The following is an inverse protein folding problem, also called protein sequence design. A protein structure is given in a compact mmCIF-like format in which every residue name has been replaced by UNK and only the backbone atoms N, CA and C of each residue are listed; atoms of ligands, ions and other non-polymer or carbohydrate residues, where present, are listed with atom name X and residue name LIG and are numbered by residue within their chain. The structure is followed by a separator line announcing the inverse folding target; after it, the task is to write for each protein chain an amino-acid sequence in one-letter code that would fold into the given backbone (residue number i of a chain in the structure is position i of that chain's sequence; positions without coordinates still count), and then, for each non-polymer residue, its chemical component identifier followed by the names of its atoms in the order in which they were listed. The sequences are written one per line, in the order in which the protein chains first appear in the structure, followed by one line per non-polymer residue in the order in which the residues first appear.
data_IF_058533540667
#
_entry.id   IF_058533540667
#
_cell.length_a   1.000
_cell.length_b   1.000
_cell.length_c   1.000
_cell.angle_alpha   90.00
_cell.angle_beta   90.00
_cell.angle_gamma   90.00
#
_symmetry.space_group_name_H-M   'P 1'
#
loop_
_entity.id
_entity.type
_entity.pdbx_description
1 polymer ?
#
# COMPACT_ATOMS: atom_id res chain seq x y z
N UNK A 1 2.57 -5.30 16.03
CA UNK A 1 2.59 -5.21 14.59
C UNK A 1 1.50 -4.13 13.49
N UNK A 2 1.91 -3.50 13.21
CA UNK A 2 1.28 -2.62 12.23
C UNK A 2 1.79 -2.55 10.64
N UNK A 3 0.65 -2.11 9.78
CA UNK A 3 1.05 -2.02 8.61
C UNK A 3 -0.02 -0.66 7.76
N UNK A 4 0.58 0.46 6.98
CA UNK A 4 0.21 1.03 5.78
C UNK A 4 0.40 1.15 4.97
N UNK A 5 -0.10 1.52 3.98
CA UNK A 5 -0.32 1.82 2.47
C UNK A 5 -0.60 3.10 2.05
N UNK A 6 -0.19 3.03 0.94
CA UNK A 6 -0.55 4.25 0.01
C UNK A 6 -0.37 3.94 -1.37
N UNK A 7 -1.04 4.67 -2.62
CA UNK A 7 -0.97 4.96 -4.06
C UNK A 7 0.28 6.16 -3.93
N UNK A 8 1.38 5.63 -4.75
CA UNK A 8 2.08 6.94 -4.98
C UNK A 8 1.94 6.61 -6.75
N UNK A 9 1.86 8.31 -7.36
CA UNK A 9 2.12 8.87 -8.54
C UNK A 9 2.70 9.20 -8.62
N UNK A 10 3.57 9.10 -9.89
CA UNK A 10 4.96 9.77 -10.05
C UNK A 10 4.46 11.25 -10.65
N UNK A 11 3.71 11.53 -11.59
CA UNK A 11 3.34 12.46 -12.34
C UNK A 11 2.85 13.51 -11.43
N UNK A 12 2.34 13.26 -9.74
CA UNK A 12 1.55 13.96 -9.25
C UNK A 12 2.82 14.42 -7.91
N UNK A 13 3.98 14.06 -8.21
CA UNK A 13 5.18 14.34 -7.19
C UNK A 13 4.67 13.06 -5.99
N UNK A 14 4.31 12.08 -6.10
CA UNK A 14 4.01 10.89 -5.31
C UNK A 14 3.07 11.06 -4.37
N UNK A 15 2.23 12.16 -4.63
CA UNK A 15 0.71 11.92 -4.27
C UNK A 15 -0.28 10.98 -4.94
N UNK A 16 -1.23 10.99 -4.04
CA UNK A 16 -1.63 10.92 -2.72
C UNK A 16 -0.92 10.46 -1.76
N UNK A 17 -0.09 8.68 -1.73
CA UNK A 17 0.20 8.90 -0.32
C UNK A 17 0.33 8.42 0.71
N UNK A 18 0.32 9.01 1.96
CA UNK A 18 -0.33 8.81 2.70
C UNK A 18 -1.53 9.29 3.17
N UNK A 19 -2.23 10.10 2.33
CA UNK A 19 -3.15 10.75 2.59
C UNK A 19 -4.58 9.86 1.09
N UNK A 20 -3.67 8.72 0.83
CA UNK A 20 -4.68 7.61 -0.56
C UNK A 20 -6.24 7.50 0.01
N UNK A 21 -6.06 6.92 1.45
CA UNK A 21 -7.80 6.87 1.84
C UNK A 21 -8.56 7.76 2.09
N UNK A 22 -8.39 8.92 2.29
CA UNK A 22 -8.95 10.33 2.31
C UNK A 22 -8.56 11.44 1.62
N UNK A 23 -8.36 10.77 0.00
CA UNK A 23 -7.43 11.78 -0.60
C UNK A 23 -8.92 12.72 -1.18
N UNK A 24 -9.91 12.46 -1.26
CA UNK A 24 -11.29 13.41 -1.89
C UNK A 24 -12.18 13.98 -0.29
N UNK A 25 -11.00 14.13 0.69
CA UNK A 25 -11.39 14.58 1.70
C UNK A 25 -11.53 14.02 3.11
N UNK A 26 -12.48 12.78 2.81
CA UNK A 26 -13.51 11.21 3.73
C UNK A 26 -12.61 9.90 3.57
N UNK A 27 -12.27 9.47 4.92
CA UNK A 27 -11.72 8.59 4.90
C UNK A 27 -12.19 7.33 4.19
N UNK A 28 -12.13 6.45 3.41
CA UNK A 28 -12.51 5.35 3.33
C UNK A 28 -13.95 5.20 1.96
N UNK A 29 -13.81 6.59 1.45
CA UNK A 29 -15.01 7.00 0.38
C UNK A 29 -14.04 6.30 -1.08
N UNK A 30 -13.78 5.59 -1.44
CA UNK A 30 -13.39 4.90 -2.35
C UNK A 30 -13.56 5.62 -4.12
N UNK A 31 -14.69 5.37 -3.89
CA UNK A 31 -15.18 6.72 -5.61
C UNK A 31 -15.11 7.64 -5.26
N UNK A 32 -15.09 8.38 -4.44
CA UNK A 32 -14.59 9.62 -4.53
C UNK A 32 -13.13 9.78 -4.41
N UNK A 33 -12.25 9.54 -4.12
CA UNK A 33 -10.85 9.19 -4.42
C UNK A 33 -10.95 8.79 -5.57
N UNK A 34 -11.38 8.11 -6.09
CA UNK A 34 -10.97 7.11 -7.49
C UNK A 34 -11.37 8.51 -8.60
N UNK A 35 -12.51 9.23 -8.67
CA UNK A 35 -12.58 10.18 -9.58
C UNK A 35 -12.07 11.26 -9.18
N UNK A 36 -11.65 11.77 -8.01
CA UNK A 36 -10.60 12.67 -8.11
C UNK A 36 -9.46 12.53 -8.78
N UNK A 37 -8.75 11.36 -8.33
CA UNK A 37 -7.57 11.23 -8.96
C UNK A 37 -7.47 11.29 -10.62
N UNK A 38 -8.73 10.19 -10.99
CA UNK A 38 -8.92 10.09 -12.33
C UNK A 38 -9.06 11.91 -13.14
N UNK A 39 -9.65 12.83 -12.61
CA UNK A 39 -9.95 14.14 -12.80
C UNK A 39 -8.17 14.70 -13.00
N UNK A 40 -7.71 14.33 -12.15
CA UNK A 40 -6.29 15.22 -11.98
C UNK A 40 -5.35 14.95 -12.74
N UNK A 41 -5.63 13.55 -13.22
CA UNK A 41 -4.58 12.95 -14.24
C UNK A 41 -5.19 13.05 -16.04
N UNK A 42 -6.19 13.35 -16.14
CA UNK A 42 -7.19 13.26 -17.15
C UNK A 42 -6.09 13.83 -18.74
N UNK A 43 -5.23 14.72 -18.72
CA UNK A 43 -4.71 15.27 -19.69
C UNK A 43 -3.31 14.19 -19.58
N UNK A 44 -2.93 13.65 -18.98
CA UNK A 44 -2.06 12.86 -18.99
C UNK A 44 -1.88 11.78 -19.54
N UNK A 45 -0.93 11.29 -20.25
CA UNK A 45 -0.74 10.46 -21.85
C UNK A 45 -0.30 9.26 -20.60
N UNK A 46 -0.98 8.21 -21.15
CA UNK A 46 -0.79 7.13 -20.80
C UNK A 46 0.64 6.22 -20.34
N UNK A 47 1.66 6.64 -21.11
CA UNK A 47 2.76 6.24 -21.23
C UNK A 47 3.38 6.92 -19.57
N UNK A 48 3.03 8.18 -19.40
CA UNK A 48 3.67 8.80 -18.26
C UNK A 48 2.38 8.80 -16.56
N UNK A 49 1.48 7.54 -16.57
CA UNK A 49 0.86 7.29 -15.70
C UNK A 49 1.11 6.04 -14.38
N UNK A 50 2.38 6.44 -14.69
CA UNK A 50 3.19 5.31 -13.42
C UNK A 50 3.14 5.55 -12.60
N UNK A 51 3.10 4.36 -11.75
CA UNK A 51 2.55 4.27 -9.95
C UNK A 51 3.10 3.48 -9.77
N UNK A 52 3.05 3.27 -8.20
CA UNK A 52 3.55 2.34 -7.57
C UNK A 52 2.45 2.25 -5.98
N UNK A 53 2.43 1.24 -5.39
CA UNK A 53 1.52 0.90 -4.20
C UNK A 53 2.72 0.62 -3.16
N UNK A 54 2.89 1.16 -2.37
CA UNK A 54 3.89 1.01 -1.13
C UNK A 54 3.41 0.43 0.03
N UNK A 55 3.68 0.01 1.11
CA UNK A 55 3.34 -0.90 2.22
C UNK A 55 4.57 -0.40 3.46
N UNK A 56 4.21 0.10 4.67
CA UNK A 56 5.38 0.20 5.47
C UNK A 56 4.70 -1.05 6.87
N UNK A 57 5.53 -1.98 7.33
CA UNK A 57 4.87 -2.79 7.82
C UNK A 57 6.20 -2.83 9.12
N UNK A 58 5.49 -2.40 10.53
CA UNK A 58 6.68 -2.45 11.33
C UNK A 58 6.22 -3.73 12.84
N UNK A 59 7.37 -3.81 13.19
CA UNK A 59 7.30 -4.46 13.88
C UNK A 59 8.16 -3.78 15.73
N UNK A 60 7.31 -3.84 16.35
CA UNK A 60 7.15 -2.58 17.51
C UNK A 60 7.77 -3.50 18.65
N UNK A 61 8.52 -4.06 19.80
CA UNK A 61 8.57 -4.63 20.74
C UNK A 61 8.68 -3.65 22.36
N UNK A 62 7.37 -3.52 22.42
CA UNK A 62 7.78 -2.48 24.19
C UNK A 62 8.59 -3.48 25.08
N UNK A 63 8.85 -2.40 25.81
CA UNK A 63 9.98 -2.19 27.19
C UNK A 63 9.07 -1.71 28.05
N UNK A 64 10.27 -1.77 29.14
CA UNK A 64 9.14 -1.25 30.38
C UNK A 64 8.25 -0.50 30.05
N UNK A 65 7.02 -0.04 30.96
CA UNK A 65 6.30 1.07 31.03
C UNK A 65 7.48 2.47 31.69
N UNK A 66 6.73 3.02 30.86
CA UNK A 66 7.33 4.57 31.06
C UNK A 66 6.33 5.26 32.61
N UNK A 67 7.27 5.64 33.86
CA UNK A 67 6.65 6.35 35.29
C UNK A 67 6.84 7.65 34.98
N UNK A 68 7.42 8.23 34.06
CA UNK A 68 7.35 9.96 33.78
C UNK A 68 6.43 10.17 32.98
N UNK A 69 5.65 11.10 33.26
CA UNK A 69 4.71 12.54 32.19
C UNK A 69 5.15 13.68 31.88
N UNK A 70 6.41 13.40 31.12
CA UNK A 70 7.00 14.32 30.45
C UNK A 70 6.16 14.09 28.91
N UNK A 71 6.50 15.47 28.49
CA UNK A 71 5.97 15.92 27.11
C UNK A 71 6.74 14.69 25.95
N UNK A 72 7.50 13.99 26.05
CA UNK A 72 8.24 13.36 25.12
C UNK A 72 7.61 11.70 25.48
N UNK A 73 7.11 11.52 26.53
CA UNK A 73 6.42 10.57 26.88
C UNK A 73 4.94 10.35 26.84
N UNK A 74 4.55 11.55 26.40
CA UNK A 74 2.85 11.48 26.27
C UNK A 74 2.51 10.93 24.73
N UNK A 75 1.50 9.97 24.95
CA UNK A 75 0.51 9.06 24.14
C UNK A 75 1.75 7.60 23.83
N UNK A 76 2.90 7.68 24.70
CA UNK A 76 4.21 6.85 24.60
C UNK A 76 4.25 6.58 25.69
N UNK A 77 2.88 4.87 26.35
CA UNK A 77 3.47 4.34 27.64
C UNK A 77 4.18 3.28 27.92
N UNK A 78 4.66 2.74 27.12
CA UNK A 78 6.03 2.56 26.91
C UNK A 78 7.42 2.81 26.41
N UNK A 79 8.91 2.27 26.57
CA UNK A 79 9.33 2.10 25.83
C UNK A 79 9.61 1.21 24.88
N UNK A 80 10.31 1.89 24.13
CA UNK A 80 10.64 1.09 22.31
C UNK A 80 12.19 -0.15 23.12
N UNK A 81 12.02 -1.20 22.89
CA UNK A 81 12.74 -1.94 23.04
C UNK A 81 13.61 -2.38 21.92
N UNK A 82 12.95 -2.21 20.67
CA UNK A 82 13.27 -2.56 19.23
C UNK A 82 11.79 -2.18 18.29
N UNK A 83 12.28 -1.84 17.29
CA UNK A 83 11.78 -1.65 16.10
C UNK A 83 12.15 -1.60 14.69
N UNK A 84 11.69 -2.61 13.74
CA UNK A 84 11.95 -2.88 12.64
C UNK A 84 10.91 -2.56 11.42
N UNK A 85 11.16 -2.02 10.46
CA UNK A 85 10.23 -1.25 9.35
C UNK A 85 10.66 -2.11 7.82
N UNK A 86 9.94 -2.62 7.55
CA UNK A 86 10.04 -3.12 6.33
C UNK A 86 9.05 -2.85 5.09
N UNK A 87 9.53 -2.45 3.69
CA UNK A 87 8.86 -1.65 2.86
C UNK A 87 8.65 -2.68 1.52
N UNK A 88 7.08 -2.73 1.34
CA UNK A 88 6.79 -3.62 0.18
C UNK A 88 6.55 -2.54 -1.26
N UNK A 89 6.83 -2.65 -1.99
CA UNK A 89 6.29 -2.18 -3.47
C UNK A 89 5.53 -3.04 -4.37
N UNK A 90 4.41 -2.41 -5.31
CA UNK A 90 3.81 -3.02 -6.15
C UNK A 90 3.69 -1.80 -7.62
N UNK A 91 4.97 -2.08 -7.92
CA UNK A 91 4.75 -1.46 -9.05
C UNK A 91 4.13 -1.24 -10.41
N UNK A 92 3.51 -0.26 -11.27
CA UNK A 92 2.03 -0.30 -12.15
C UNK A 92 1.87 0.98 -12.74
N UNK A 93 0.26 0.85 -13.76
CA UNK A 93 0.19 1.81 -14.03
C UNK A 93 -0.89 2.24 -14.09
N UNK A 94 -1.53 3.63 -14.00
CA UNK A 94 -3.15 3.88 -14.05
C UNK A 94 -3.58 4.02 -14.90
N UNK A 95 -4.90 3.60 -15.42
CA UNK A 95 -5.88 3.59 -16.47
C UNK A 95 -6.70 4.83 -16.27
N UNK A 96 -7.53 4.83 -17.53
CA UNK A 96 -8.29 6.15 -17.73
C UNK A 96 -9.64 5.90 -17.54
N UNK A 97 -9.80 4.33 -17.11
CA UNK A 97 -11.27 4.07 -16.55
C UNK A 97 -11.12 3.19 -15.42
N UNK A 98 -12.02 3.09 -14.77
CA UNK A 98 -11.86 1.86 -13.54
C UNK A 98 -12.41 0.77 -14.25
N UNK A 99 -11.78 -0.37 -13.95
CA UNK A 99 -11.95 -2.43 -14.61
C UNK A 99 -11.98 -2.91 -13.21
N UNK A 100 -12.74 -4.16 -12.93
CA UNK A 100 -13.28 -4.46 -12.71
C UNK A 100 -13.48 -4.65 -10.72
N UNK A 101 -14.47 -5.72 -9.51
CA UNK A 101 -15.05 -5.03 -9.01
C UNK A 101 -14.43 -6.23 -7.28
N UNK A 102 -12.99 -6.59 -7.38
CA UNK A 102 -12.35 -7.09 -6.46
C UNK A 102 -11.54 -5.88 -5.59
N UNK A 103 -11.03 -6.29 -4.66
CA UNK A 103 -10.54 -5.24 -3.41
C UNK A 103 -10.83 -4.67 -3.28
N UNK A 104 -10.48 -2.82 -3.19
CA UNK A 104 -10.95 -1.70 -2.40
C UNK A 104 -9.94 -0.76 -2.65
N UNK A 105 -9.85 0.58 -2.70
CA UNK A 105 -9.48 1.73 -2.69
C UNK A 105 -8.75 2.00 -4.67
N UNK A 106 -8.09 2.19 -4.71
CA UNK A 106 -7.94 2.48 -6.21
C UNK A 106 -7.56 0.93 -6.79
N UNK A 107 -7.45 -0.31 -6.47
CA UNK A 107 -7.39 -1.61 -7.53
C UNK A 107 -8.09 -1.52 -8.90
N UNK A 108 -9.13 -0.54 -8.76
CA UNK A 108 -9.95 -0.66 -10.20
C UNK A 108 -9.31 -0.08 -11.37
N UNK A 109 -8.22 1.22 -10.70
CA UNK A 109 -7.47 1.66 -11.68
C UNK A 109 -6.14 1.18 -12.40
N UNK A 110 -5.81 0.35 -11.08
CA UNK A 110 -4.39 0.15 -10.73
C UNK A 110 -4.15 -1.03 -11.66
N UNK A 111 -2.89 -1.18 -12.84
CA UNK A 111 -2.29 -2.58 -13.62
C UNK A 111 -1.21 -2.39 -13.23
N UNK A 112 -0.87 -3.72 -12.29
CA UNK A 112 0.23 -3.46 -11.32
C UNK A 112 1.19 -4.34 -13.12
N UNK A 113 2.90 -3.90 -13.25
CA UNK A 113 3.66 -4.66 -13.68
C UNK A 113 3.76 -6.12 -14.31
N UNK A 114 3.77 -6.76 -12.51
CA UNK A 114 3.55 -8.29 -12.21
C UNK A 114 2.52 -8.57 -12.75
N UNK A 115 2.06 -9.71 -13.18
CA UNK A 115 0.98 -10.04 -13.88
C UNK A 115 0.48 -11.77 -13.58
N UNK A 116 -0.64 -11.93 -13.33
CA UNK A 116 -1.01 -13.73 -12.96
C UNK A 116 -0.25 -14.22 -14.26
N UNK A 117 0.06 -15.70 -14.17
CA UNK A 117 0.67 -16.60 -15.58
C UNK A 117 -0.65 -16.79 -16.20
N UNK A 118 -1.55 -16.92 -16.02
CA UNK A 118 -3.08 -16.92 -16.38
C UNK A 118 -2.71 -15.70 -17.70
N UNK A 119 -3.13 -14.81 -16.94
CA UNK A 119 -3.13 -13.10 -17.78
C UNK A 119 -2.18 -12.74 -18.72
N UNK A 120 -0.75 -13.30 -18.51
CA UNK A 120 0.41 -13.23 -19.36
C UNK A 120 0.13 -14.23 -20.93
N UNK A 121 0.19 -15.82 -20.43
CA UNK A 121 -0.41 -16.69 -21.16
C UNK A 121 -1.51 -16.35 -22.36
N UNK A 122 -2.46 -15.43 -21.65
CA UNK A 122 -4.05 -14.87 -22.31
C UNK A 122 -3.06 -13.71 -23.09
N UNK A 123 -2.37 -12.96 -23.19
CA UNK A 123 -1.69 -11.80 -23.78
C UNK A 123 -2.64 -10.69 -23.13
N UNK A 124 -3.74 -10.77 -21.93
CA UNK A 124 -4.02 -9.43 -21.06
C UNK A 124 -3.26 -8.87 -19.81
N UNK A 125 -3.72 -7.57 -19.47
CA UNK A 125 -3.11 -6.94 -18.56
C UNK A 125 -4.39 -6.55 -17.10
N UNK A 126 -4.45 -7.47 -16.36
CA UNK A 126 -5.12 -7.40 -15.38
C UNK A 126 -5.05 -6.47 -14.44
N UNK A 127 -6.19 -5.38 -14.03
CA UNK A 127 -6.51 -3.93 -13.16
C UNK A 127 -5.85 -5.28 -11.80
N UNK A 128 -5.77 -4.74 -10.53
CA UNK A 128 -5.86 -5.24 -9.28
C UNK A 128 -7.46 -5.51 -9.00
N UNK A 129 -8.22 -5.28 -9.14
CA UNK A 129 -9.47 -5.17 -9.30
C UNK A 129 -9.78 -6.33 -10.04
N UNK A 130 -8.96 -6.85 -11.02
CA UNK A 130 -9.48 -8.16 -11.83
C UNK A 130 -8.88 -9.44 -11.52
N UNK A 131 -7.88 -9.57 -10.77
CA UNK A 131 -6.96 -10.30 -10.05
C UNK A 131 -8.03 -11.25 -9.24
N UNK A 132 -7.62 -12.50 -9.09
CA UNK A 132 -8.22 -13.14 -7.59
C UNK A 132 -7.52 -13.05 -6.82
N UNK A 133 -8.05 -12.63 -5.33
CA UNK A 133 -7.35 -12.39 -4.37
C UNK A 133 -5.79 -13.07 -4.17
N UNK A 134 -5.99 -14.84 -4.28
CA UNK A 134 -4.68 -14.83 -4.07
C UNK A 134 -3.71 -14.63 -4.80
N UNK A 135 -3.77 -14.09 -6.11
CA UNK A 135 -2.98 -13.56 -7.07
C UNK A 135 -2.71 -12.64 -7.14
N UNK A 136 -3.12 -11.60 -6.47
CA UNK A 136 -2.87 -10.14 -5.85
C UNK A 136 -2.15 -10.43 -5.19
N UNK A 137 -2.46 -11.19 -3.68
CA UNK A 137 -1.84 -11.23 -2.53
C UNK A 137 -0.16 -11.60 -2.80
N UNK A 138 -0.13 -12.43 -4.16
CA UNK A 138 1.02 -12.99 -3.92
C UNK A 138 2.24 -12.00 -4.59
N UNK A 139 2.11 -10.73 -5.41
CA UNK A 139 2.33 -10.02 -6.07
C UNK A 139 2.43 -8.80 -5.02
N UNK A 140 1.54 -8.66 -4.23
CA UNK A 140 1.25 -7.00 -3.71
C UNK A 140 2.04 -6.76 -2.55
N UNK A 141 1.95 -5.44 -2.83
CA UNK A 141 3.17 -4.52 -1.81
C UNK A 141 3.30 -4.51 -0.31
N UNK A 142 1.80 -5.01 0.21
CA UNK A 142 1.59 -5.45 1.55
C UNK A 142 2.32 -6.73 1.48
N UNK A 143 2.06 -7.79 1.32
CA UNK A 143 3.01 -9.20 1.01
C UNK A 143 4.19 -9.54 1.31
N UNK A 144 4.97 -8.22 0.27
CA UNK A 144 6.34 -8.22 0.42
C UNK A 144 6.80 -7.55 1.39
N UNK A 145 6.37 -6.71 2.04
CA UNK A 145 6.43 -5.87 3.41
C UNK A 145 6.57 -6.79 4.59
N UNK A 146 4.98 -7.69 4.82
CA UNK A 146 4.73 -8.97 5.58
C UNK A 146 6.07 -9.40 5.85
N UNK A 147 6.26 -10.46 4.21
CA UNK A 147 7.12 -11.51 4.08
C UNK A 147 9.10 -10.96 4.56
N UNK A 148 9.09 -9.59 4.06
CA UNK A 148 10.11 -9.23 4.47
C UNK A 148 10.58 -8.87 6.07
N UNK A 149 9.27 -8.82 6.92
CA UNK A 149 9.36 -8.01 8.51
C UNK A 149 9.49 -10.02 8.96
N UNK A 150 9.48 -11.23 8.18
CA UNK A 150 9.17 -12.44 8.84
C UNK A 150 10.59 -12.64 9.75
N UNK A 151 11.65 -12.54 8.97
CA UNK A 151 13.09 -12.67 10.06
C UNK A 151 12.89 -11.93 11.17
N UNK A 152 12.22 -10.96 11.49
CA UNK A 152 12.03 -10.22 12.82
C UNK A 152 11.37 -10.60 13.98
N UNK A 153 10.05 -11.30 13.29
CA UNK A 153 9.29 -12.15 14.46
C UNK A 153 9.97 -13.29 14.44
N UNK A 154 10.35 -13.91 13.28
CA UNK A 154 11.34 -15.14 14.13
C UNK A 154 12.08 -15.13 15.01
N UNK A 155 13.04 -14.13 14.99
CA UNK A 155 14.00 -14.01 15.88
C UNK A 155 13.42 -13.72 17.50
N UNK A 156 12.22 -12.53 17.55
CA UNK A 156 11.76 -12.60 18.69
C UNK A 156 10.98 -13.28 19.51
N UNK A 157 10.21 -14.69 18.53
CA UNK A 157 10.00 -16.10 18.94
C UNK A 157 11.23 -16.70 19.48
N UNK A 158 12.47 -17.16 19.26
CA UNK A 158 13.29 -17.46 19.68
C UNK A 158 14.06 -17.22 21.00
N UNK A 159 13.70 -16.20 21.45
CA UNK A 159 14.12 -15.54 23.28
C UNK A 159 12.90 -15.94 24.05
#
# INVERSE_FOLDING_TARGET
MGDDSGLIVDVMGNAPGILSARWAGRHGDDKANNALLLAQIADIPEASRTARFRCAAALVVPGAKREDDTAESAGKPYAITSETVEIGEMPGVLLHAPRGEHGFGYDPLFVPDDQPTRAVEAGVRLTSAEMEPAAKNAISHRGKALRALVPAVEALLRQ
#
